data_IF_189341982885
#
_entry.id   IF_189341982885
#
_cell.length_a   1.000
_cell.length_b   1.000
_cell.length_c   1.000
_cell.angle_alpha   90.00
_cell.angle_beta   90.00
_cell.angle_gamma   90.00
#
_symmetry.space_group_name_H-M   'P 1'
#
loop_
_entity.id
_entity.type
_entity.pdbx_description
1 polymer ?
#
# COMPACT_ATOMS: atom_id res chain seq x y z
N UNK A 1 -76.60 -27.42 23.53
CA UNK A 1 -75.78 -28.43 23.02
C UNK A 1 -74.23 -27.93 23.12
N UNK A 2 -73.39 -28.98 23.17
CA UNK A 2 -72.03 -28.50 23.76
C UNK A 2 -70.74 -28.73 22.97
N UNK A 3 -69.89 -27.59 23.89
CA UNK A 3 -68.92 -27.19 24.10
C UNK A 3 -67.66 -27.45 22.98
N UNK A 4 -66.67 -26.94 22.35
CA UNK A 4 -65.55 -27.10 21.82
C UNK A 4 -64.23 -27.00 22.99
N UNK A 5 -63.86 -28.02 23.84
CA UNK A 5 -62.60 -27.43 24.99
C UNK A 5 -61.20 -26.93 23.79
N UNK A 6 -60.72 -26.04 24.54
CA UNK A 6 -59.33 -25.28 24.29
C UNK A 6 -58.07 -27.00 24.64
N UNK A 7 -57.50 -27.41 23.66
CA UNK A 7 -56.49 -28.50 23.69
C UNK A 7 -55.18 -27.97 23.16
N UNK A 8 -54.94 -27.06 22.92
CA UNK A 8 -54.10 -26.36 22.07
C UNK A 8 -52.80 -25.53 23.21
N UNK A 9 -53.24 -25.78 24.20
CA UNK A 9 -52.26 -24.21 25.33
C UNK A 9 -51.26 -24.93 26.10
N UNK A 10 -50.94 -26.48 26.40
CA UNK A 10 -50.53 -26.95 27.21
C UNK A 10 -49.32 -27.87 26.76
N UNK A 11 -49.05 -28.10 25.30
CA UNK A 11 -48.33 -28.93 24.84
C UNK A 11 -47.55 -27.56 24.00
N UNK A 12 -47.52 -26.34 23.65
CA UNK A 12 -46.49 -25.50 23.06
C UNK A 12 -46.06 -25.05 24.70
N UNK A 13 -46.30 -24.60 25.86
CA UNK A 13 -45.66 -24.09 27.03
C UNK A 13 -44.61 -25.57 27.24
N UNK A 14 -44.78 -26.87 27.13
CA UNK A 14 -43.77 -28.00 27.18
C UNK A 14 -43.12 -27.91 26.13
N UNK A 15 -43.06 -27.16 25.44
CA UNK A 15 -42.06 -27.44 23.60
C UNK A 15 -41.09 -26.12 24.37
N UNK A 16 -41.79 -25.37 24.92
CA UNK A 16 -40.50 -23.86 25.12
C UNK A 16 -40.20 -24.08 26.26
N UNK A 17 -40.39 -25.11 27.14
CA UNK A 17 -39.71 -25.30 28.48
C UNK A 17 -38.15 -26.14 27.75
N UNK A 18 -39.18 -27.20 26.86
CA UNK A 18 -37.69 -28.06 26.55
C UNK A 18 -36.66 -27.63 25.39
N UNK A 19 -36.93 -26.71 24.93
CA UNK A 19 -35.90 -25.73 24.30
C UNK A 19 -35.39 -25.00 25.24
N UNK A 20 -35.52 -24.59 26.05
CA UNK A 20 -35.01 -23.56 27.01
C UNK A 20 -33.93 -24.26 28.01
N UNK A 21 -34.53 -25.03 28.52
CA UNK A 21 -33.71 -26.41 28.84
C UNK A 21 -32.37 -26.91 27.81
N UNK A 22 -32.42 -27.41 26.71
CA UNK A 22 -31.64 -28.00 25.84
C UNK A 22 -30.68 -26.44 25.97
N UNK A 23 -30.90 -25.17 25.57
CA UNK A 23 -29.98 -24.39 25.01
C UNK A 23 -29.22 -24.28 25.92
N UNK A 24 -29.60 -24.24 27.29
CA UNK A 24 -28.91 -23.68 28.84
C UNK A 24 -28.16 -24.95 28.82
N UNK A 25 -28.22 -26.35 28.52
CA UNK A 25 -27.25 -27.23 28.62
C UNK A 25 -26.36 -27.21 27.26
N UNK A 26 -26.62 -27.02 26.23
CA UNK A 26 -25.52 -27.01 25.65
C UNK A 26 -24.16 -25.12 25.90
N UNK A 27 -25.13 -24.17 26.27
CA UNK A 27 -24.27 -23.48 26.90
C UNK A 27 -23.18 -23.57 28.43
N UNK A 28 -24.11 -24.36 29.39
CA UNK A 28 -23.44 -25.00 30.31
C UNK A 28 -21.82 -25.80 29.80
N UNK A 29 -22.35 -26.75 28.68
CA UNK A 29 -21.08 -27.43 28.09
C UNK A 29 -19.78 -26.64 27.53
N UNK A 30 -20.58 -25.27 26.81
CA UNK A 30 -19.63 -24.78 25.78
C UNK A 30 -18.57 -24.17 27.02
N UNK A 31 -19.09 -23.44 28.25
CA UNK A 31 -18.74 -22.66 29.46
C UNK A 31 -17.51 -23.51 29.69
N UNK A 32 -18.35 -25.48 30.19
CA UNK A 32 -17.22 -26.34 30.46
C UNK A 32 -15.98 -26.51 29.81
N UNK A 33 -16.34 -26.76 28.70
CA UNK A 33 -15.50 -26.95 27.29
C UNK A 33 -14.35 -25.72 27.33
N UNK A 34 -14.94 -24.82 27.57
CA UNK A 34 -13.78 -23.41 27.40
C UNK A 34 -12.94 -23.46 29.21
N UNK A 35 -13.51 -23.67 30.37
CA UNK A 35 -12.76 -23.88 31.41
C UNK A 35 -11.66 -25.16 31.58
N UNK A 36 -12.10 -26.29 30.51
CA UNK A 36 -11.06 -27.36 30.50
C UNK A 36 -10.07 -26.73 29.94
N UNK A 37 -9.90 -25.89 28.56
CA UNK A 37 -9.12 -25.79 27.14
C UNK A 37 -7.85 -24.61 28.09
N UNK A 38 -9.21 -23.63 29.14
CA UNK A 38 -7.74 -22.94 30.04
C UNK A 38 -7.21 -23.09 30.94
N UNK A 39 -6.92 -24.21 31.43
CA UNK A 39 -6.03 -24.71 32.68
C UNK A 39 -5.20 -25.90 32.61
N UNK A 40 -4.21 -25.20 31.87
CA UNK A 40 -2.80 -25.73 32.58
C UNK A 40 -1.96 -24.59 32.72
N UNK A 41 -1.57 -24.44 34.53
CA UNK A 41 -1.09 -23.60 34.89
C UNK A 41 0.21 -24.89 34.82
N UNK A 42 1.81 -24.04 34.30
CA UNK A 42 2.62 -24.70 34.25
C UNK A 42 3.67 -23.91 35.21
N UNK A 43 4.11 -24.17 35.68
CA UNK A 43 5.67 -23.70 36.78
C UNK A 43 6.69 -23.89 36.21
N UNK A 44 7.58 -23.21 36.46
CA UNK A 44 9.24 -23.28 36.41
C UNK A 44 9.83 -22.79 35.49
N UNK A 45 10.18 -21.96 34.89
CA UNK A 45 11.85 -21.31 35.29
C UNK A 45 12.76 -21.95 33.93
N UNK A 46 12.88 -20.39 33.26
CA UNK A 46 13.95 -20.04 32.28
C UNK A 46 13.82 -18.42 31.88
N UNK A 47 14.38 -17.58 32.24
CA UNK A 47 14.62 -16.63 31.62
C UNK A 47 14.72 -16.57 30.05
N UNK A 48 14.02 -16.11 29.42
CA UNK A 48 14.23 -16.11 27.76
C UNK A 48 13.97 -14.88 27.48
N UNK A 49 14.92 -14.04 26.72
CA UNK A 49 14.50 -12.45 26.41
C UNK A 49 13.49 -13.05 25.55
N UNK A 50 12.55 -11.67 26.09
CA UNK A 50 11.27 -11.49 24.86
C UNK A 50 11.72 -10.27 24.58
N UNK A 51 12.12 -10.71 23.20
CA UNK A 51 12.05 -10.06 21.91
C UNK A 51 10.68 -9.11 22.28
N UNK A 52 10.48 -7.53 22.95
CA UNK A 52 9.40 -6.72 22.69
C UNK A 52 9.02 -7.01 21.04
N UNK A 53 8.06 -7.60 20.64
CA UNK A 53 7.16 -7.42 19.57
C UNK A 53 6.78 -6.12 19.69
N UNK A 54 7.69 -4.92 19.06
CA UNK A 54 7.21 -3.64 18.58
C UNK A 54 5.45 -3.88 17.45
N UNK A 55 5.09 -3.05 18.45
CA UNK A 55 3.12 -3.24 17.77
C UNK A 55 3.64 -2.75 16.64
N UNK A 56 2.84 -3.03 15.95
CA UNK A 56 2.69 -2.40 14.66
C UNK A 56 2.51 -0.77 14.35
N UNK A 57 2.97 -0.37 14.05
CA UNK A 57 2.93 1.65 14.13
C UNK A 57 1.93 1.85 13.21
N UNK A 58 1.63 1.47 12.14
CA UNK A 58 0.22 1.81 11.35
C UNK A 58 -1.23 1.82 12.22
N UNK A 59 -1.01 0.79 13.38
CA UNK A 59 -2.41 0.58 14.30
C UNK A 59 -2.55 1.91 15.15
N UNK A 60 -1.71 3.13 14.96
CA UNK A 60 -2.04 4.03 16.20
C UNK A 60 -2.25 5.41 15.18
N UNK A 61 -1.89 5.53 13.66
CA UNK A 61 -2.22 6.35 12.52
C UNK A 61 -3.80 5.95 12.45
N UNK A 62 -4.51 7.14 12.95
CA UNK A 62 -5.90 6.88 12.55
C UNK A 62 -6.60 7.14 11.19
N UNK A 63 -5.82 7.50 9.93
CA UNK A 63 -5.84 7.96 8.88
C UNK A 63 -5.84 6.44 7.99
N UNK A 64 -5.18 5.54 8.74
CA UNK A 64 -4.83 4.41 7.97
C UNK A 64 -6.22 3.84 8.07
N UNK A 65 -7.15 3.49 8.58
CA UNK A 65 -8.19 3.18 8.56
C UNK A 65 -9.20 3.81 7.78
N UNK A 66 -8.96 4.66 6.60
CA UNK A 66 -9.53 5.34 5.50
C UNK A 66 -9.21 5.53 4.19
N UNK A 67 -8.01 4.82 4.15
CA UNK A 67 -7.03 4.65 2.78
C UNK A 67 -8.21 3.77 1.96
N UNK A 68 -7.83 4.13 0.49
CA UNK A 68 -8.88 3.22 -0.28
C UNK A 68 -8.07 1.86 -0.18
N UNK A 69 -9.12 0.61 -0.72
CA UNK A 69 -8.25 -0.56 -0.84
C UNK A 69 -7.80 -0.67 -2.57
N UNK A 70 -7.02 -0.98 -3.11
CA UNK A 70 -6.10 -1.31 -3.78
C UNK A 70 -6.84 -1.84 -5.55
N UNK A 71 -8.05 -2.24 -5.32
CA UNK A 71 -8.80 -2.58 -6.36
C UNK A 71 -10.13 -2.06 -7.34
N UNK A 72 -9.83 -0.44 -7.00
CA UNK A 72 -10.63 0.23 -7.61
C UNK A 72 -10.11 0.51 -9.06
N UNK A 73 -11.17 1.05 -9.78
CA UNK A 73 -10.58 2.36 -10.70
C UNK A 73 -10.21 3.63 -10.53
N UNK A 74 -8.92 3.43 -11.04
CA UNK A 74 -7.80 4.95 -10.92
C UNK A 74 -8.58 6.02 -11.63
N UNK A 75 -8.85 7.57 -11.07
CA UNK A 75 -8.89 8.45 -11.85
C UNK A 75 -7.60 9.47 -12.04
N UNK A 76 -7.94 9.64 -13.45
CA UNK A 76 -6.50 10.37 -13.85
C UNK A 76 -7.00 12.10 -13.36
N UNK A 77 -5.87 12.84 -13.03
CA UNK A 77 -5.68 13.79 -12.61
C UNK A 77 -6.45 14.93 -13.51
N UNK A 78 -5.75 14.75 -14.83
CA UNK A 78 -6.41 15.37 -15.78
C UNK A 78 -8.13 15.02 -16.48
N UNK A 79 -8.88 14.47 -15.77
CA UNK A 79 -10.08 13.83 -15.97
C UNK A 79 -10.72 15.28 -15.53
N UNK A 80 -9.96 16.21 -14.44
CA UNK A 80 -11.44 17.42 -13.68
C UNK A 80 -11.54 18.44 -14.97
N UNK A 81 -12.69 17.98 -14.82
CA UNK A 81 -13.66 18.96 -16.30
C UNK A 81 -13.80 20.70 -15.00
N UNK A 82 -13.51 21.20 -16.32
CA UNK A 82 -13.80 23.01 -15.94
C UNK A 82 -15.30 23.42 -14.98
N UNK A 83 -15.33 23.27 -13.59
CA UNK A 83 -16.22 23.43 -12.51
C UNK A 83 -16.41 24.67 -13.13
N UNK A 84 -17.94 25.53 -12.70
CA UNK A 84 -18.45 27.08 -12.72
C UNK A 84 -17.94 27.22 -10.90
N UNK A 85 -16.97 27.87 -10.48
CA UNK A 85 -16.94 28.48 -9.27
C UNK A 85 -17.06 29.94 -9.33
N UNK A 86 -16.65 30.29 -7.86
CA UNK A 86 -17.11 31.85 -7.54
C UNK A 86 -15.85 32.50 -7.94
N UNK A 87 -14.86 32.24 -8.61
CA UNK A 87 -14.04 32.55 -8.87
C UNK A 87 -12.80 32.08 -10.74
N UNK A 88 -12.28 32.82 -11.21
CA UNK A 88 -11.95 32.39 -12.33
C UNK A 88 -10.62 31.54 -12.55
N UNK A 89 -10.03 31.86 -10.52
CA UNK A 89 -8.88 30.90 -10.61
C UNK A 89 -9.09 29.74 -9.43
N UNK A 90 -8.85 28.88 -10.34
CA UNK A 90 -8.54 27.35 -9.62
C UNK A 90 -7.22 26.70 -10.07
N UNK A 91 -7.00 25.99 -9.28
CA UNK A 91 -6.02 25.16 -9.35
C UNK A 91 -6.39 23.99 -9.06
N UNK A 92 -5.31 23.00 -9.38
CA UNK A 92 -5.29 21.31 -9.35
C UNK A 92 -4.64 21.49 -8.33
N UNK A 93 -4.78 19.92 -7.31
CA UNK A 93 -4.27 19.50 -6.78
C UNK A 93 -4.07 18.09 -6.11
N UNK A 94 -3.16 17.91 -5.30
CA UNK A 94 -3.54 16.37 -4.55
C UNK A 94 -3.15 16.62 -3.06
N UNK A 95 -4.34 15.35 -2.07
CA UNK A 95 -3.51 15.88 -0.95
C UNK A 95 -2.75 14.22 -0.43
N UNK A 96 -1.37 14.47 0.53
CA UNK A 96 -0.92 13.25 0.61
C UNK A 96 -0.27 13.22 1.76
N UNK A 97 0.40 11.57 2.37
CA UNK A 97 0.63 11.79 3.88
C UNK A 97 1.91 10.29 3.32
N UNK A 98 2.72 9.67 4.22
CA UNK A 98 3.31 8.85 4.05
C UNK A 98 2.65 7.32 3.21
N UNK A 99 1.27 7.58 3.38
CA UNK A 99 1.00 6.45 2.98
C UNK A 99 1.16 6.31 1.15
N UNK A 100 1.53 7.90 0.21
CA UNK A 100 2.03 7.85 -1.19
C UNK A 100 3.20 6.77 -1.15
N UNK A 101 3.92 6.73 -0.07
CA UNK A 101 5.26 6.47 -0.17
C UNK A 101 6.28 7.45 -0.57
N UNK A 102 7.11 7.07 -1.31
CA UNK A 102 8.22 8.08 -1.93
C UNK A 102 7.43 8.54 -2.65
N UNK A 103 7.30 9.63 -3.21
CA UNK A 103 7.00 10.15 -4.40
C UNK A 103 8.30 11.26 -5.46
N UNK A 104 7.85 10.71 -6.95
CA UNK A 104 8.64 11.76 -7.53
C UNK A 104 7.77 12.95 -7.77
N UNK A 105 8.64 13.98 -7.26
CA UNK A 105 7.35 15.19 -7.43
C UNK A 105 7.92 15.78 -8.64
N UNK A 106 9.30 15.53 -9.21
CA UNK A 106 9.01 16.21 -10.71
C UNK A 106 7.81 15.73 -11.62
N UNK A 107 7.84 13.95 -11.46
CA UNK A 107 6.96 13.61 -12.59
C UNK A 107 5.10 14.10 -12.21
N UNK A 108 4.99 14.28 -10.87
CA UNK A 108 3.69 14.76 -10.20
C UNK A 108 3.49 16.55 -10.65
N UNK A 109 4.78 17.45 -10.69
CA UNK A 109 4.46 19.22 -11.40
C UNK A 109 4.38 18.79 -12.95
N UNK A 110 5.27 17.66 -13.89
CA UNK A 110 4.88 17.43 -14.82
C UNK A 110 3.68 16.95 -15.40
N UNK A 111 2.82 16.44 -14.17
CA UNK A 111 1.46 16.05 -15.12
C UNK A 111 0.40 17.27 -14.26
N UNK A 112 0.77 18.56 -14.28
CA UNK A 112 -0.31 19.70 -14.19
C UNK A 112 -1.05 19.83 -12.78
N UNK A 113 -0.31 19.07 -11.72
CA UNK A 113 -0.68 19.31 -10.54
C UNK A 113 0.10 20.49 -10.13
N UNK A 114 -0.49 21.75 -9.69
CA UNK A 114 0.05 22.99 -9.04
C UNK A 114 -0.08 22.94 -7.38
N UNK A 115 -0.63 22.44 -6.55
CA UNK A 115 -0.56 22.16 -5.45
C UNK A 115 -0.64 21.28 -4.10
N UNK A 116 0.07 20.81 -3.35
CA UNK A 116 -0.49 19.84 -2.81
C UNK A 116 -0.71 20.14 -1.27
N UNK A 117 -1.87 19.48 -0.37
CA UNK A 117 -1.97 19.86 0.80
C UNK A 117 -0.84 18.24 1.42
N UNK A 118 -0.04 18.83 2.63
CA UNK A 118 1.06 18.09 3.02
C UNK A 118 0.39 17.23 4.04
N UNK A 119 -0.26 16.16 4.52
CA UNK A 119 0.03 16.03 5.79
C UNK A 119 1.64 16.12 7.24
N UNK A 120 1.22 16.96 7.95
CA UNK A 120 2.25 17.33 8.63
C UNK A 120 2.28 16.30 9.84
N UNK A 121 1.70 15.64 10.12
CA UNK A 121 1.77 14.50 11.48
C UNK A 121 -0.25 14.58 11.65
N UNK A 122 -0.04 13.63 13.00
CA UNK A 122 -0.82 13.11 13.49
C UNK A 122 -1.10 12.93 14.98
N UNK A 123 -2.54 12.90 15.51
CA UNK A 123 -2.13 12.58 17.08
C UNK A 123 -2.60 11.36 17.11
N UNK A 124 -1.92 10.12 17.55
CA UNK A 124 -2.55 9.21 17.92
C UNK A 124 -3.27 8.43 18.30
N UNK A 125 -4.03 7.64 18.29
CA UNK A 125 -5.60 7.12 18.78
C UNK A 125 -5.03 6.27 20.25
N UNK A 126 -3.73 5.77 20.15
CA UNK A 126 -3.82 4.54 21.05
C UNK A 126 -3.15 5.68 22.32
N UNK A 127 -1.83 6.41 22.00
CA UNK A 127 -1.15 7.18 23.24
C UNK A 127 -1.76 8.76 23.37
N UNK A 128 -1.97 8.94 22.06
CA UNK A 128 -2.55 10.52 22.32
C UNK A 128 -1.33 11.33 21.98
N UNK A 129 -0.29 10.77 21.93
CA UNK A 129 1.03 11.64 21.61
C UNK A 129 0.84 12.57 20.08
N UNK A 130 1.81 13.62 20.07
CA UNK A 130 1.83 13.90 18.41
C UNK A 130 3.04 13.20 18.00
N UNK A 131 2.57 12.51 16.33
CA UNK A 131 3.37 11.43 15.35
C UNK A 131 3.58 12.78 14.40
N UNK A 132 4.88 12.71 14.11
CA UNK A 132 5.28 13.39 12.44
C UNK A 132 5.04 12.42 11.32
N UNK A 133 4.65 12.50 10.32
CA UNK A 133 3.99 12.20 9.27
C UNK A 133 5.83 11.96 8.59
N UNK A 134 5.79 10.61 8.28
CA UNK A 134 7.67 10.00 8.02
C UNK A 134 7.87 10.71 6.68
N UNK A 135 6.68 11.28 6.00
CA UNK A 135 6.70 11.81 4.41
C UNK A 135 6.47 13.14 4.37
N UNK A 136 6.48 13.96 5.83
CA UNK A 136 6.11 15.34 5.58
C UNK A 136 7.24 16.34 4.88
N UNK A 137 8.64 16.26 5.76
CA UNK A 137 9.25 17.12 5.62
C UNK A 137 10.48 16.57 3.89
N UNK A 138 9.85 15.43 3.71
CA UNK A 138 10.15 15.29 2.14
C UNK A 138 9.37 15.80 1.33
N UNK A 139 8.29 14.98 1.42
CA UNK A 139 7.39 16.15 0.71
C UNK A 139 7.28 17.41 0.63
N UNK A 140 7.42 18.20 1.58
CA UNK A 140 7.36 19.68 1.34
C UNK A 140 8.39 20.06 1.07
N UNK A 141 9.59 20.08 1.18
CA UNK A 141 10.68 20.18 0.20
C UNK A 141 10.81 19.71 -1.57
N UNK A 142 10.16 18.56 -1.77
CA UNK A 142 10.63 18.05 -2.77
C UNK A 142 9.30 18.70 -3.30
N UNK A 143 7.88 18.81 -3.17
CA UNK A 143 6.71 19.80 -3.62
C UNK A 143 7.48 20.89 -4.59
N UNK A 144 7.85 21.75 -3.57
CA UNK A 144 8.71 23.04 -3.14
C UNK A 144 9.52 23.36 -4.45
N UNK A 145 10.48 22.37 -4.23
CA UNK A 145 11.74 22.60 -5.48
C UNK A 145 11.32 22.43 -6.62
N UNK A 146 9.97 21.13 -7.19
CA UNK A 146 9.72 21.32 -8.32
C UNK A 146 8.24 22.13 -8.48
N UNK A 147 8.42 23.49 -8.16
CA UNK A 147 7.44 24.58 -8.24
C UNK A 147 5.88 24.49 -7.78
N UNK A 148 5.42 23.30 -6.78
CA UNK A 148 3.99 23.03 -6.73
C UNK A 148 3.76 23.82 -5.60
N UNK A 149 3.21 24.89 -5.12
CA UNK A 149 2.61 25.32 -3.98
C UNK A 149 2.15 24.53 -2.82
N UNK A 150 3.02 24.92 -1.62
CA UNK A 150 1.97 23.83 -0.15
C UNK A 150 1.17 24.61 0.43
N UNK A 151 0.47 23.66 0.66
CA UNK A 151 -0.57 23.49 1.81
C UNK A 151 -0.26 22.57 2.84
N UNK A 152 -0.68 22.39 4.47
CA UNK A 152 -0.83 21.36 4.77
C UNK A 152 -1.96 21.07 5.96
N UNK A 153 -2.27 19.62 6.75
CA UNK A 153 -3.11 19.50 7.27
C UNK A 153 -2.38 18.54 8.57
N UNK A 154 -3.27 18.41 9.39
CA UNK A 154 -2.78 17.63 10.78
C UNK A 154 -4.27 16.97 10.94
N UNK A 155 -3.74 15.62 11.11
CA UNK A 155 -5.11 14.82 11.54
C UNK A 155 -5.17 14.71 13.14
N UNK A 156 -5.87 15.11 13.41
CA UNK A 156 -6.14 15.35 14.75
C UNK A 156 -7.21 14.65 15.55
N UNK A 157 -7.03 13.95 16.58
CA UNK A 157 -7.74 13.17 17.63
C UNK A 157 -7.78 13.96 19.13
N UNK A 158 -7.96 15.11 19.24
CA UNK A 158 -7.93 16.04 20.52
C UNK A 158 -9.15 16.04 20.71
N UNK A 159 -9.23 15.58 22.34
CA UNK A 159 -10.48 15.87 23.13
C UNK A 159 -10.58 16.90 23.76
N UNK A 160 -9.72 17.76 23.39
CA UNK A 160 -9.91 19.32 24.68
C UNK A 160 -9.17 19.84 23.57
N UNK A 161 -9.60 21.22 23.65
CA UNK A 161 -8.97 22.58 22.59
C UNK A 161 -7.68 23.14 23.13
N UNK A 162 -7.19 22.35 24.44
CA UNK A 162 -5.36 22.46 24.63
C UNK A 162 -4.95 21.61 23.87
N UNK A 163 -5.39 20.48 23.63
CA UNK A 163 -4.35 19.35 23.06
C UNK A 163 -4.61 20.08 21.47
N UNK A 164 -5.93 20.87 20.86
CA UNK A 164 -5.83 21.42 19.84
C UNK A 164 -4.80 22.33 19.26
N UNK A 165 -4.50 23.08 19.87
CA UNK A 165 -4.00 24.29 20.36
C UNK A 165 -2.62 23.65 20.20
N UNK A 166 -1.94 22.20 21.02
CA UNK A 166 -1.30 21.85 20.60
C UNK A 166 -0.54 21.08 19.60
N UNK A 167 -1.51 20.70 18.96
CA UNK A 167 -1.43 20.18 17.35
C UNK A 167 -0.93 21.27 16.69
N UNK A 168 -1.91 22.72 16.53
CA UNK A 168 -1.67 23.69 15.57
C UNK A 168 0.12 24.10 15.93
N UNK A 169 0.06 24.13 17.32
CA UNK A 169 1.25 25.01 17.64
C UNK A 169 2.93 24.02 16.86
N UNK A 170 2.51 23.01 17.34
CA UNK A 170 3.70 21.81 16.56
C UNK A 170 3.76 21.99 14.76
N UNK A 171 2.76 21.81 14.69
CA UNK A 171 2.21 21.79 12.89
C UNK A 171 3.00 23.01 12.68
N UNK A 172 2.75 24.56 13.72
CA UNK A 172 3.27 25.73 13.01
C UNK A 172 4.57 25.74 12.97
N UNK A 173 5.43 24.82 14.16
CA UNK A 173 7.09 24.74 14.38
C UNK A 173 7.68 23.93 13.37
N UNK A 174 6.79 22.89 12.59
CA UNK A 174 7.29 21.90 11.64
C UNK A 174 7.14 22.69 10.37
N UNK A 175 6.15 23.72 9.88
CA UNK A 175 6.11 24.31 8.95
C UNK A 175 6.81 25.84 8.37
N UNK A 176 7.51 26.02 9.75
CA UNK A 176 8.26 27.41 9.90
C UNK A 176 9.55 27.30 8.82
N UNK A 177 9.91 26.38 8.29
CA UNK A 177 11.00 26.50 7.25
C UNK A 177 10.68 26.03 5.95
N UNK A 178 9.54 26.34 5.97
CA UNK A 178 8.63 26.62 4.34
C UNK A 178 7.68 27.54 3.95
N UNK A 179 7.97 27.16 2.49
CA UNK A 179 6.99 28.54 1.82
C UNK A 179 5.55 28.37 1.71
N UNK A 180 5.01 28.34 2.73
CA UNK A 180 3.42 27.57 3.06
C UNK A 180 2.44 28.73 2.26
N UNK A 181 2.00 28.69 1.28
CA UNK A 181 0.86 29.73 0.69
C UNK A 181 -0.51 29.33 0.10
N UNK A 182 -0.75 27.91 0.35
CA UNK A 182 -1.95 27.31 0.81
C UNK A 182 -2.72 26.95 2.13
N UNK A 183 -3.52 26.85 2.73
CA UNK A 183 -3.90 26.77 3.74
C UNK A 183 -3.34 25.54 4.72
N UNK A 184 -3.53 25.83 6.07
CA UNK A 184 -3.15 24.67 6.52
C UNK A 184 -5.04 24.28 7.21
N UNK A 185 -4.92 23.46 7.23
CA UNK A 185 -6.34 22.38 7.12
C UNK A 185 -6.31 21.56 9.11
N UNK A 186 -7.04 21.58 9.49
CA UNK A 186 -7.91 21.03 10.51
C UNK A 186 -8.74 19.86 10.02
N UNK A 187 -8.01 18.08 9.71
CA UNK A 187 -8.80 16.78 9.69
C UNK A 187 -9.24 16.44 11.10
N UNK A 188 -10.61 15.57 10.65
CA UNK A 188 -10.73 14.84 12.10
C UNK A 188 -11.69 14.15 11.76
N UNK A 189 -11.57 12.66 10.99
CA UNK A 189 -12.43 11.84 10.73
C UNK A 189 -12.67 10.66 11.29
N UNK A 190 -14.09 9.97 11.45
CA UNK A 190 -13.81 8.83 12.25
C UNK A 190 -15.02 8.82 13.87
N UNK A 191 -14.82 9.63 13.98
CA UNK A 191 -15.19 10.60 15.55
C UNK A 191 -16.66 9.82 16.02
N UNK A 192 -17.07 9.21 15.08
CA UNK A 192 -18.44 8.38 15.49
C UNK A 192 -17.88 7.01 15.83
N UNK A 193 -16.72 7.07 15.74
CA UNK A 193 -16.70 5.12 15.56
C UNK A 193 -16.03 5.07 17.20
N UNK A 194 -16.23 3.99 18.18
CA UNK A 194 -16.11 3.96 19.54
C UNK A 194 -14.65 4.11 19.92
N UNK A 195 -13.78 4.04 18.90
CA UNK A 195 -12.38 3.22 18.85
C UNK A 195 -11.70 4.75 19.15
N UNK A 196 -12.62 6.20 18.42
CA UNK A 196 -12.12 7.01 18.44
C UNK A 196 -11.97 7.64 19.47
N UNK A 197 -10.32 8.69 19.83
CA UNK A 197 -10.66 9.39 21.22
C UNK A 197 -11.68 10.48 21.37
N UNK A 198 -12.29 10.70 20.02
CA UNK A 198 -13.35 11.79 19.99
C UNK A 198 -15.14 11.52 20.22
N UNK A 199 -14.97 10.11 20.25
CA UNK A 199 -16.22 9.16 20.69
C UNK A 199 -16.74 9.73 21.80
N UNK A 200 -18.20 10.05 21.38
CA UNK A 200 -18.93 10.66 22.93
C UNK A 200 -18.54 12.18 22.96
N UNK A 201 -17.76 12.76 22.05
CA UNK A 201 -17.56 14.32 22.22
C UNK A 201 -19.24 15.11 21.10
N UNK A 202 -19.91 16.35 22.59
CA UNK A 202 -21.15 16.91 21.72
C UNK A 202 -20.56 17.72 20.34
N UNK A 203 -21.50 17.94 19.57
CA UNK A 203 -20.86 18.92 18.54
C UNK A 203 -20.47 19.84 18.90
N UNK A 204 -20.97 20.63 19.94
CA UNK A 204 -20.49 21.97 20.30
C UNK A 204 -18.79 21.57 21.36
N UNK A 205 -18.58 20.50 21.81
CA UNK A 205 -16.75 20.31 22.14
C UNK A 205 -16.11 20.15 20.77
N UNK A 206 -16.35 19.35 20.06
CA UNK A 206 -15.93 19.10 18.68
C UNK A 206 -15.53 20.11 18.00
N UNK A 207 -16.60 20.74 17.82
CA UNK A 207 -16.52 22.13 17.33
C UNK A 207 -16.01 23.42 17.91
N UNK A 208 -15.82 23.13 19.04
CA UNK A 208 -14.52 24.04 19.77
C UNK A 208 -13.47 23.80 19.42
N UNK A 209 -13.03 22.43 19.45
CA UNK A 209 -11.62 21.57 19.12
C UNK A 209 -10.93 22.06 17.98
N UNK A 210 -11.64 22.55 17.12
CA UNK A 210 -11.72 22.56 15.44
C UNK A 210 -11.24 24.15 15.75
N UNK A 211 -11.96 24.94 16.16
CA UNK A 211 -12.20 26.24 16.39
C UNK A 211 -10.92 26.74 17.04
N UNK A 212 -10.49 25.85 18.21
CA UNK A 212 -9.48 26.36 18.82
C UNK A 212 -7.79 26.41 17.99
N UNK A 213 -8.08 24.76 17.36
CA UNK A 213 -6.33 24.71 16.43
C UNK A 213 -6.72 25.94 15.56
N UNK A 214 -7.85 25.77 14.27
CA UNK A 214 -7.84 26.65 13.15
C UNK A 214 -7.31 27.86 14.00
N UNK A 215 -7.88 28.65 15.05
CA UNK A 215 -7.31 29.92 15.31
C UNK A 215 -6.04 30.19 15.60
N UNK A 216 -5.53 29.25 16.44
CA UNK A 216 -3.82 29.10 16.78
C UNK A 216 -3.42 29.06 15.54
N UNK A 217 -3.50 28.19 14.30
CA UNK A 217 -2.94 28.02 13.49
C UNK A 217 -3.22 29.85 12.81
N UNK A 218 -4.17 30.17 12.35
CA UNK A 218 -3.89 31.91 12.32
C UNK A 218 -2.94 32.83 13.34
N UNK A 219 -3.14 32.52 14.82
CA UNK A 219 -2.32 33.39 15.20
C UNK A 219 -1.08 32.96 14.88
N UNK A 220 -0.63 32.05 14.55
CA UNK A 220 1.06 32.09 13.69
C UNK A 220 0.99 32.07 12.42
N UNK A 221 0.32 32.77 11.78
CA UNK A 221 0.20 33.18 10.33
C UNK A 221 0.04 32.37 9.03
N UNK A 222 -0.64 31.56 9.75
CA UNK A 222 -1.29 30.45 8.45
C UNK A 222 -2.67 31.25 8.26
N UNK A 223 -3.26 30.23 7.15
CA UNK A 223 -4.73 30.53 6.71
C UNK A 223 -5.37 29.39 7.02
N UNK A 224 -6.46 29.11 8.15
CA UNK A 224 -6.85 28.25 8.83
C UNK A 224 -8.66 28.13 7.59
N UNK A 225 -8.20 26.39 7.28
CA UNK A 225 -9.25 25.67 6.42
C UNK A 225 -9.46 24.56 7.50
N UNK A 226 -11.16 24.05 7.59
CA UNK A 226 -11.57 23.23 7.70
C UNK A 226 -12.09 22.07 7.07
N UNK A 227 -11.40 20.71 7.37
CA UNK A 227 -11.77 20.08 6.49
C UNK A 227 -12.88 18.92 6.69
N UNK A 228 -13.95 18.77 6.11
CA UNK A 228 -14.77 17.21 6.51
C UNK A 228 -15.70 16.93 5.21
N UNK A 229 -15.93 15.51 5.08
CA UNK A 229 -17.20 14.97 4.50
C UNK A 229 -18.36 15.59 4.30
N UNK A 230 -18.91 15.76 3.01
CA UNK A 230 -20.17 16.50 2.47
C UNK A 230 -21.32 16.01 4.04
N UNK A 231 -21.51 14.70 4.19
CA UNK A 231 -22.35 14.33 5.01
C UNK A 231 -22.04 14.72 6.51
N UNK A 232 -20.66 15.19 6.53
CA UNK A 232 -20.75 15.59 8.06
C UNK A 232 -20.90 17.26 8.41
N UNK A 233 -20.85 18.10 7.10
CA UNK A 233 -21.02 19.08 7.26
C UNK A 233 -22.60 19.43 6.54
N UNK A 234 -23.91 19.11 6.36
CA UNK A 234 -25.03 18.99 6.17
C UNK A 234 -25.95 18.93 7.82
N UNK A 235 -26.48 20.18 8.07
CA UNK A 235 -27.64 20.16 8.62
C UNK A 235 -27.01 20.64 10.26
N UNK A 236 -25.82 20.94 10.43
CA UNK A 236 -25.58 21.16 11.68
C UNK A 236 -25.67 20.24 12.88
N UNK A 237 -25.34 18.65 12.53
CA UNK A 237 -25.90 18.08 12.97
C UNK A 237 -24.44 16.83 13.96
N UNK A 238 -23.52 17.15 13.13
CA UNK A 238 -22.20 16.66 13.32
C UNK A 238 -21.47 17.91 13.36
N UNK A 239 -21.14 18.88 13.24
CA UNK A 239 -20.34 20.13 13.50
C UNK A 239 -21.34 21.11 13.48
N UNK A 240 -21.09 22.51 14.13
CA UNK A 240 -21.35 23.73 14.01
C UNK A 240 -20.84 24.52 12.61
N UNK A 241 -21.45 23.62 11.91
CA UNK A 241 -21.12 23.92 10.33
C UNK A 241 -21.12 25.42 10.18
N UNK A 242 -22.41 25.80 10.13
CA UNK A 242 -22.32 27.38 10.03
C UNK A 242 -21.55 28.50 10.72
N UNK A 243 -21.61 28.08 11.96
CA UNK A 243 -20.17 28.44 12.58
C UNK A 243 -18.43 28.66 12.22
N UNK A 244 -18.60 27.70 11.79
CA UNK A 244 -17.16 26.67 10.75
C UNK A 244 -16.86 28.00 9.59
N UNK A 245 -17.76 27.44 9.23
CA UNK A 245 -18.26 28.08 7.45
C UNK A 245 -18.21 29.69 7.84
N UNK A 246 -19.08 30.30 8.60
CA UNK A 246 -18.52 31.75 8.61
C UNK A 246 -16.86 32.52 9.38
N UNK A 247 -16.06 31.98 10.05
CA UNK A 247 -15.06 31.86 10.19
C UNK A 247 -14.15 31.29 9.83
N UNK A 248 -14.14 30.00 8.44
CA UNK A 248 -12.95 29.68 8.08
C UNK A 248 -13.34 29.13 6.89
N UNK A 249 -12.73 29.20 5.65
CA UNK A 249 -12.51 28.32 4.16
C UNK A 249 -13.14 26.84 4.79
N UNK A 250 -13.84 26.64 3.79
CA UNK A 250 -14.17 24.95 3.86
C UNK A 250 -13.89 23.92 2.95
N UNK A 251 -12.90 22.94 3.10
CA UNK A 251 -11.99 21.68 2.13
C UNK A 251 -13.98 20.36 2.38
N UNK A 252 -14.28 20.75 1.13
CA UNK A 252 -15.33 19.50 1.40
C UNK A 252 -14.66 18.00 0.62
N UNK A 253 -14.93 16.99 1.49
CA UNK A 253 -14.94 15.73 0.56
C UNK A 253 -16.34 15.09 0.08
N UNK A 254 -16.28 15.06 -0.91
CA UNK A 254 -17.38 14.27 -1.83
C UNK A 254 -16.87 13.76 -2.63
N UNK A 255 -16.97 12.45 -2.73
CA UNK A 255 -16.58 11.47 -4.02
C UNK A 255 -17.64 10.81 -4.74
N UNK A 256 -17.42 10.40 -5.81
CA UNK A 256 -18.34 9.35 -6.93
C UNK A 256 -19.56 10.39 -7.26
N UNK A 257 -19.62 10.29 -8.66
CA UNK A 257 -19.65 10.67 -9.94
C UNK A 257 -19.46 11.70 -10.68
N UNK A 258 -18.64 10.84 -11.52
CA UNK A 258 -18.25 12.00 -12.76
C UNK A 258 -18.82 12.70 -13.25
N UNK A 259 -20.19 12.52 -12.97
CA UNK A 259 -21.35 13.05 -13.41
C UNK A 259 -22.11 14.48 -12.81
N UNK A 260 -21.31 14.81 -11.68
CA UNK A 260 -21.83 16.17 -11.13
C UNK A 260 -20.14 17.17 -11.50
N UNK A 261 -20.30 17.98 -11.97
CA UNK A 261 -19.20 19.38 -12.29
C UNK A 261 -18.56 19.55 -10.56
N UNK A 262 -19.56 19.88 -9.94
CA UNK A 262 -19.54 20.29 -8.02
C UNK A 262 -20.07 19.82 -7.31
N UNK A 263 -19.37 19.35 -6.43
CA UNK A 263 -19.75 19.16 -4.72
C UNK A 263 -21.46 19.31 -4.59
N UNK A 264 -22.44 18.03 -4.26
CA UNK A 264 -23.63 18.75 -3.45
C UNK A 264 -23.80 19.83 -2.44
N UNK A 265 -22.52 19.78 -1.54
CA UNK A 265 -22.68 20.85 -0.93
C UNK A 265 -23.23 21.82 -0.85
N UNK A 266 -24.73 22.27 0.04
CA UNK A 266 -25.24 23.44 -0.39
C UNK A 266 -24.51 25.00 0.39
N UNK A 267 -23.58 24.46 1.36
CA UNK A 267 -22.66 26.00 1.91
C UNK A 267 -21.60 26.52 0.90
N UNK A 268 -20.69 27.74 1.20
CA UNK A 268 -19.85 27.82 0.94
C UNK A 268 -18.35 27.13 1.18
N UNK A 269 -17.43 26.89 -0.04
CA UNK A 269 -16.82 25.77 -0.49
C UNK A 269 -15.49 26.63 -0.78
N UNK A 270 -13.97 26.56 -0.48
CA UNK A 270 -12.83 26.64 -1.09
C UNK A 270 -12.21 25.65 -2.11
N UNK A 271 -12.27 24.57 -1.44
CA UNK A 271 -11.82 23.71 -1.57
C UNK A 271 -12.77 22.13 -1.75
N UNK A 272 -12.53 21.26 -2.89
CA UNK A 272 -12.80 20.27 -3.22
C UNK A 272 -12.32 19.21 -3.52
N UNK A 273 -12.06 18.14 -2.28
CA UNK A 273 -11.44 16.59 -2.73
C UNK A 273 -12.79 15.95 -3.18
N UNK A 274 -12.67 15.28 -4.78
CA UNK A 274 -13.44 14.82 -5.65
C UNK A 274 -13.10 13.26 -5.61
N UNK A 275 -11.99 12.62 -5.31
CA UNK A 275 -11.77 10.88 -5.28
C UNK A 275 -10.67 11.12 -4.41
N UNK A 276 -10.47 9.80 -3.63
CA UNK A 276 -9.51 8.82 -3.11
C UNK A 276 -8.89 8.00 -3.62
N UNK A 277 -9.33 7.59 -5.43
CA UNK A 277 -8.73 7.14 -5.94
C UNK A 277 -8.03 7.49 -7.05
N UNK A 278 -7.47 8.62 -6.73
CA UNK A 278 -6.59 9.23 -7.79
C UNK A 278 -5.44 8.39 -8.27
N UNK A 279 -5.07 8.81 -9.71
CA UNK A 279 -3.51 8.56 -10.02
C UNK A 279 -2.63 9.37 -10.97
N UNK A 280 -2.00 9.73 -10.48
CA UNK A 280 -1.03 10.95 -10.60
C UNK A 280 0.70 10.00 -10.92
N UNK A 281 1.06 10.87 -11.82
CA UNK A 281 3.06 10.47 -12.52
C UNK A 281 3.44 10.73 -11.32
N UNK A 282 4.37 9.28 -10.46
CA UNK A 282 5.16 9.95 -9.80
C UNK A 282 4.69 9.51 -8.85
N UNK A 283 3.42 8.61 -8.20
CA UNK A 283 2.73 7.87 -7.32
C UNK A 283 2.27 6.96 -7.53
N UNK A 284 2.67 5.80 -6.86
CA UNK A 284 2.49 4.23 -7.00
C UNK A 284 1.21 3.69 -6.52
N UNK A 285 1.06 4.97 -5.33
CA UNK A 285 -0.64 4.12 -5.07
C UNK A 285 -1.79 4.45 -5.63
N UNK A 286 -2.61 5.18 -4.52
CA UNK A 286 -4.03 6.13 -4.55
C UNK A 286 -3.49 7.11 -4.26
N UNK A 287 -4.32 8.17 -4.56
CA UNK A 287 -3.86 9.71 -4.46
C UNK A 287 -5.04 10.74 -4.10
N UNK A 288 -5.67 11.16 -2.93
CA UNK A 288 -6.59 12.28 -3.08
C UNK A 288 -6.68 12.99 -4.29
N UNK A 289 -7.29 13.68 -5.32
CA UNK A 289 -7.46 14.61 -6.11
C UNK A 289 -8.22 15.50 -5.43
N UNK A 290 -7.90 17.16 -5.41
CA UNK A 290 -8.28 18.29 -4.64
C UNK A 290 -8.43 19.59 -6.34
N UNK A 291 -9.51 20.44 -6.00
CA UNK A 291 -9.74 21.32 -6.79
C UNK A 291 -9.64 22.21 -5.82
N UNK A 292 -8.86 23.72 -5.75
CA UNK A 292 -9.26 24.62 -5.40
C UNK A 292 -9.37 25.75 -5.94
N UNK A 293 -10.78 26.36 -5.47
CA UNK A 293 -11.30 27.48 -6.24
C UNK A 293 -10.77 29.00 -5.95
N UNK A 294 -9.38 29.21 -5.63
CA UNK A 294 -8.95 30.62 -5.52
C UNK A 294 -7.83 30.01 -5.96
N UNK A 295 -6.41 31.20 -6.14
CA UNK A 295 -5.53 31.38 -6.29
C UNK A 295 -4.32 31.34 -5.46
N UNK A 296 -3.29 30.99 -5.02
CA UNK A 296 -2.22 30.62 -3.82
C UNK A 296 -2.08 32.14 -3.17
N UNK A 297 -2.50 33.19 -4.25
CA UNK A 297 -1.88 34.52 -3.95
C UNK A 297 -3.00 35.14 -3.65
N UNK A 298 -3.92 34.30 -3.07
CA UNK A 298 -5.04 34.81 -2.02
C UNK A 298 -4.70 34.13 -0.58
N UNK A 299 -3.83 33.06 -0.40
CA UNK A 299 -3.32 32.60 0.49
C UNK A 299 -2.62 33.97 1.49
N UNK A 300 -2.11 33.16 2.55
CA UNK A 300 -1.09 33.91 3.29
C UNK A 300 -0.44 34.08 2.24
N UNK A 301 1.08 35.36 2.93
CA UNK A 301 1.98 35.88 1.79
C UNK A 301 2.75 34.66 2.18
N UNK A 302 3.61 34.22 1.25
CA UNK A 302 4.61 33.01 1.18
C UNK A 302 5.65 33.21 2.32
N UNK A 303 6.29 32.50 3.42
CA UNK A 303 7.07 32.69 4.18
C UNK A 303 8.36 32.27 3.45
N UNK A 304 9.27 32.99 4.01
CA UNK A 304 10.67 33.28 3.32
C UNK A 304 11.00 31.78 3.17
N UNK A 305 12.16 31.48 2.39
CA UNK A 305 12.58 30.17 2.45
C UNK A 305 13.05 29.58 3.49
N UNK A 306 12.91 28.88 3.95
CA UNK A 306 13.35 29.06 5.92
C UNK A 306 14.35 27.90 5.72
N UNK A 307 15.34 28.03 6.80
CA UNK A 307 16.61 27.08 6.79
C UNK A 307 16.06 25.43 7.19
N UNK A 308 15.52 24.50 6.74
CA UNK A 308 14.72 23.59 6.37
C UNK A 308 16.28 22.41 5.98
N UNK A 309 16.67 21.77 7.02
CA UNK A 309 17.50 20.80 6.80
C UNK A 309 17.17 20.12 5.58
N UNK A 310 18.13 19.63 4.54
CA UNK A 310 17.79 18.50 3.78
C UNK A 310 17.06 17.43 4.52
N UNK A 311 16.44 16.82 3.52
CA UNK A 311 16.02 15.45 4.30
C UNK A 311 15.92 14.66 2.94
N UNK A 312 16.64 13.22 3.06
CA UNK A 312 16.68 12.65 2.08
C UNK A 312 14.96 11.29 2.21
N UNK A 313 15.26 10.96 0.58
CA UNK A 313 13.78 9.96 0.71
C UNK A 313 13.95 8.65 1.90
N UNK A 314 13.30 8.28 2.45
CA UNK A 314 13.24 7.18 3.07
C UNK A 314 12.98 5.84 2.10
N UNK A 315 13.26 5.28 1.27
CA UNK A 315 12.72 4.19 0.64
C UNK A 315 11.94 2.96 1.20
N UNK A 316 12.01 3.67 2.51
CA UNK A 316 11.14 1.79 3.49
C UNK A 316 9.92 2.53 4.11
N UNK A 317 9.34 3.93 3.27
CA UNK A 317 8.16 4.15 3.96
C UNK A 317 7.02 3.74 3.21
N UNK A 318 5.66 3.38 3.77
CA UNK A 318 4.95 2.40 2.98
C UNK A 318 4.68 0.89 3.23
N UNK A 319 6.07 0.22 3.02
CA UNK A 319 6.57 -0.80 3.16
C UNK A 319 6.27 -1.92 4.01
N UNK A 320 5.92 -2.71 4.24
CA UNK A 320 6.21 -3.42 5.75
C UNK A 320 6.77 -4.46 4.99
N UNK A 321 7.86 -4.83 5.92
CA UNK A 321 8.63 -6.00 6.10
C UNK A 321 8.69 -6.81 6.66
N UNK A 322 8.64 -8.46 6.19
CA UNK A 322 8.74 -9.60 7.21
C UNK A 322 10.00 -9.92 7.21
N UNK A 323 10.64 -9.31 8.71
CA UNK A 323 12.27 -9.59 8.90
C UNK A 323 12.48 -10.94 9.10
N UNK A 324 13.79 -11.07 8.31
CA UNK A 324 14.22 -12.07 8.16
C UNK A 324 15.39 -12.19 8.27
N UNK A 325 16.68 -12.96 8.59
CA UNK A 325 17.59 -13.54 8.35
C UNK A 325 18.43 -14.41 7.52
N UNK A 326 18.83 -14.42 6.69
CA UNK A 326 18.71 -15.65 5.60
C UNK A 326 19.89 -14.96 4.66
N UNK A 327 21.13 -15.98 4.12
CA UNK A 327 21.83 -15.76 2.99
C UNK A 327 21.08 -16.32 1.95
N UNK A 328 21.09 -14.86 0.97
CA UNK A 328 20.58 -15.09 -0.49
C UNK A 328 21.26 -15.04 -1.74
N UNK A 329 21.14 -15.77 -2.77
CA UNK A 329 21.99 -15.41 -4.22
C UNK A 329 21.28 -14.85 -5.41
N UNK A 330 21.73 -14.52 -6.14
CA UNK A 330 20.63 -14.29 -7.32
C UNK A 330 20.36 -15.35 -8.32
N UNK A 331 19.05 -15.10 -8.74
CA UNK A 331 19.31 -16.72 -9.63
C UNK A 331 19.43 -16.64 -11.20
N UNK A 332 20.05 -15.29 -11.12
CA UNK A 332 20.89 -15.16 -12.18
C UNK A 332 21.86 -13.90 -12.14
N UNK A 333 21.38 -13.13 -12.90
CA UNK A 333 21.52 -11.54 -12.53
C UNK A 333 20.56 -10.61 -12.03
N UNK A 334 21.11 -10.11 -10.31
CA UNK A 334 20.42 -8.97 -9.97
C UNK A 334 20.99 -7.48 -10.14
N UNK A 335 20.47 -6.40 -10.21
CA UNK A 335 20.62 -5.11 -9.75
C UNK A 335 20.71 -5.02 -8.22
N UNK A 336 21.56 -4.60 -6.87
CA UNK A 336 21.10 -4.04 -6.26
C UNK A 336 20.83 -2.85 -5.95
N UNK A 337 19.62 -2.09 -5.17
CA UNK A 337 19.59 -0.66 -5.61
C UNK A 337 19.44 -0.09 -4.27
N UNK A 338 19.64 1.24 -3.85
CA UNK A 338 19.67 2.57 -3.23
C UNK A 338 18.11 2.58 -3.06
N UNK A 339 16.74 2.45 -3.92
CA UNK A 339 15.72 2.44 -3.52
C UNK A 339 15.17 1.45 -4.33
N UNK A 340 13.96 1.40 -3.86
CA UNK A 340 12.97 -0.04 -4.69
C UNK A 340 11.80 0.46 -5.71
N UNK A 341 13.19 0.96 -6.84
CA UNK A 341 12.44 1.53 -8.29
C UNK A 341 13.28 0.65 -9.54
N UNK A 342 12.79 0.49 -10.26
CA UNK A 342 13.51 -0.61 -11.46
C UNK A 342 13.27 0.52 -12.33
N UNK A 343 12.79 1.55 -12.85
CA UNK A 343 12.55 2.51 -13.33
C UNK A 343 13.72 3.56 -13.69
N UNK A 344 14.38 3.72 -12.55
CA UNK A 344 15.68 4.28 -12.85
C UNK A 344 17.04 4.00 -12.74
N UNK A 345 17.63 3.31 -13.36
CA UNK A 345 19.20 2.46 -13.47
C UNK A 345 19.87 3.58 -12.49
N UNK A 346 20.01 5.04 -11.85
CA UNK A 346 21.01 6.03 -11.29
C UNK A 346 20.72 5.02 -9.36
N UNK A 347 19.96 4.78 -9.47
CA UNK A 347 19.87 4.10 -8.12
C UNK A 347 20.46 2.38 -8.01
N UNK A 348 21.11 2.17 -8.96
CA UNK A 348 21.91 0.75 -8.83
C UNK A 348 23.47 0.46 -8.43
N UNK A 349 23.76 0.46 -7.11
CA UNK A 349 24.76 0.54 -6.34
C UNK A 349 25.74 -1.01 -6.84
N UNK A 350 25.50 -1.76 -6.53
CA UNK A 350 25.68 -3.07 -6.92
C UNK A 350 25.13 -4.22 -7.56
N UNK A 351 25.55 -4.97 -8.11
CA UNK A 351 25.31 -6.05 -9.16
C UNK A 351 25.31 -7.68 -8.30
N UNK A 352 24.24 -8.07 -7.56
CA UNK A 352 24.61 -9.60 -7.33
C UNK A 352 24.30 -10.54 -8.37
N UNK A 353 25.40 -11.54 -8.72
CA UNK A 353 25.42 -12.76 -10.00
C UNK A 353 25.15 -14.13 -8.99
N UNK A 354 24.53 -14.62 -9.45
CA UNK A 354 24.39 -16.70 -9.22
C UNK A 354 25.45 -16.86 -8.60
N UNK A 355 25.68 -17.23 -7.45
CA UNK A 355 26.56 -18.13 -6.23
C UNK A 355 27.33 -17.16 -5.47
N UNK A 356 27.54 -15.50 -6.04
CA UNK A 356 27.21 -14.58 -4.70
C UNK A 356 26.24 -14.42 -3.76
N UNK A 357 26.71 -13.90 -2.78
CA UNK A 357 25.65 -14.12 -1.29
C UNK A 357 25.56 -12.63 -1.20
N UNK A 358 23.87 -12.27 -0.57
CA UNK A 358 23.71 -11.28 0.44
C UNK A 358 23.54 -11.90 1.53
N UNK A 359 22.96 -11.08 2.34
CA UNK A 359 22.43 -11.13 3.47
C UNK A 359 20.60 -10.55 2.96
N UNK A 360 19.96 -11.39 3.35
CA UNK A 360 18.27 -10.90 3.25
C UNK A 360 17.98 -10.56 4.84
N UNK A 361 17.54 -9.56 5.13
CA UNK A 361 17.05 -8.63 5.98
C UNK A 361 15.17 -8.55 6.04
N UNK A 362 14.79 -8.59 5.08
CA UNK A 362 13.27 -7.82 5.52
C UNK A 362 12.60 -8.70 3.71
N UNK A 363 11.55 -9.11 3.38
CA UNK A 363 10.72 -9.32 2.28
C UNK A 363 9.56 -8.36 2.60
N UNK A 364 9.52 -7.76 1.98
CA UNK A 364 8.15 -5.90 1.63
C UNK A 364 6.99 -6.70 0.75
N UNK A 365 6.40 -6.70 1.28
CA UNK A 365 5.37 -6.56 1.08
C UNK A 365 4.87 -6.19 -0.71
N UNK A 366 5.75 -4.99 -1.03
CA UNK A 366 5.55 -4.40 -2.64
C UNK A 366 6.54 -5.42 -3.18
N UNK A 367 7.20 -6.95 -3.26
CA UNK A 367 7.85 -7.11 -4.13
C UNK A 367 8.88 -7.00 -3.74
N UNK A 368 9.64 -6.43 -3.19
CA UNK A 368 11.18 -6.04 -2.63
C UNK A 368 11.69 -7.11 -1.75
N UNK A 369 12.80 -6.84 -1.74
CA UNK A 369 14.21 -7.71 -0.77
C UNK A 369 14.90 -6.72 -0.09
N UNK A 370 15.13 -6.14 1.06
CA UNK A 370 15.81 -5.20 1.63
C UNK A 370 17.02 -6.60 2.25
N UNK A 371 18.42 -6.08 1.30
CA UNK A 371 19.48 -7.17 1.48
C UNK A 371 20.52 -6.10 2.30
N UNK A 372 21.41 -6.81 3.26
CA UNK A 372 22.87 -6.23 3.31
C UNK A 372 23.78 -6.84 2.61
N UNK A 373 24.51 -6.14 1.82
CA UNK A 373 25.57 -6.36 0.97
C UNK A 373 26.73 -5.42 0.66
N UNK A 374 27.82 -5.90 1.24
CA UNK A 374 29.13 -4.83 1.65
C UNK A 374 29.09 -3.93 3.04
N UNK A 375 28.24 -4.01 3.51
CA UNK A 375 28.03 -3.67 4.90
C UNK A 375 27.34 -2.21 3.88
N UNK A 376 26.21 -2.17 3.44
CA UNK A 376 25.26 -1.40 2.69
C UNK A 376 23.91 -1.73 2.76
N UNK A 377 22.70 -1.06 3.03
CA UNK A 377 21.62 -1.46 3.07
C UNK A 377 21.04 -1.28 1.31
N UNK A 378 20.65 -2.36 0.93
CA UNK A 378 20.27 -2.15 -0.51
C UNK A 378 18.91 -2.89 -0.61
N UNK A 379 18.22 -2.51 -1.66
CA UNK A 379 17.07 -3.33 -2.05
C UNK A 379 17.16 -4.37 -3.46
N UNK A 380 16.64 -5.61 -3.82
CA UNK A 380 16.61 -6.42 -4.73
C UNK A 380 15.21 -6.86 -4.66
N UNK A 381 14.38 -6.95 -6.25
CA UNK A 381 13.56 -7.80 -6.31
C UNK A 381 13.57 -8.52 -5.59
N UNK A 382 12.13 -9.39 -5.05
CA UNK A 382 11.79 -10.95 -4.04
C UNK A 382 12.11 -11.63 -5.14
N UNK A 383 11.79 -11.62 -6.28
CA UNK A 383 11.16 -12.85 -7.38
C UNK A 383 12.60 -13.32 -8.04
N UNK A 384 13.63 -12.23 -7.98
CA UNK A 384 15.50 -12.67 -8.94
C UNK A 384 16.39 -13.05 -7.62
N UNK A 385 15.72 -13.30 -6.43
CA UNK A 385 16.01 -14.56 -5.20
C UNK A 385 15.95 -15.57 -5.07
N UNK A 386 16.86 -16.50 -4.51
CA UNK A 386 16.27 -17.71 -3.56
C UNK A 386 17.49 -17.77 -2.10
N UNK A 387 16.36 -18.43 -1.79
CA UNK A 387 17.70 -18.88 -0.28
C UNK A 387 18.47 -19.88 -0.86
N UNK A 388 18.11 -21.05 -1.61
CA UNK A 388 19.09 -22.16 -2.34
C UNK A 388 20.36 -21.72 -2.83
N UNK A 389 21.13 -21.77 -2.09
CA UNK A 389 22.90 -21.40 -2.32
C UNK A 389 23.13 -22.05 -3.40
N UNK A 390 22.74 -23.15 -3.53
CA UNK A 390 23.43 -24.54 -4.30
C UNK A 390 22.35 -24.04 -6.18
N UNK A 391 21.47 -23.30 -5.72
CA UNK A 391 21.20 -23.27 -7.14
C UNK A 391 21.65 -22.70 -8.53
N UNK A 392 21.62 -23.61 -9.17
CA UNK A 392 22.12 -23.01 -10.74
C UNK A 392 21.46 -22.39 -11.47
N UNK A 393 21.65 -20.91 -12.17
CA UNK A 393 20.84 -20.27 -13.15
C UNK A 393 20.69 -21.61 -14.30
N UNK A 394 19.70 -21.75 -14.61
CA UNK A 394 19.85 -22.59 -16.15
C UNK A 394 20.14 -21.67 -17.62
N UNK A 395 21.41 -22.98 -17.86
CA UNK A 395 21.70 -22.15 -19.22
C UNK A 395 21.09 -22.04 -19.98
N UNK A 396 20.65 -21.04 -20.29
CA UNK A 396 19.89 -21.06 -22.00
C UNK A 396 20.78 -20.28 -22.79
N UNK A 397 20.81 -22.05 -23.98
CA UNK A 397 21.49 -22.19 -25.03
C UNK A 397 21.74 -21.17 -26.01
N UNK A 398 22.90 -21.09 -26.43
CA UNK A 398 22.61 -20.24 -27.56
C UNK A 398 21.69 -20.29 -28.89
N UNK A 399 20.82 -19.54 -29.53
CA UNK A 399 20.15 -20.06 -30.29
C UNK A 399 20.25 -20.46 -31.36
N UNK A 400 20.17 -21.62 -31.90
CA UNK A 400 20.35 -22.45 -32.83
C UNK A 400 20.17 -22.19 -34.45
N UNK A 401 19.30 -20.98 -33.97
CA UNK A 401 18.60 -20.51 -34.94
C UNK A 401 17.31 -21.13 -35.03
N UNK A 402 16.26 -22.16 -34.59
CA UNK A 402 15.47 -22.81 -34.41
C UNK A 402 14.82 -22.14 -33.49
N UNK A 403 13.52 -21.96 -33.36
CA UNK A 403 12.21 -21.06 -32.39
C UNK A 403 12.16 -21.67 -31.47
N UNK A 404 12.52 -23.37 -31.76
CA UNK A 404 12.31 -23.81 -30.42
C UNK A 404 13.43 -23.48 -29.36
N UNK A 405 13.58 -23.68 -28.01
CA UNK A 405 14.08 -23.04 -27.00
C UNK A 405 14.50 -24.19 -26.07
N UNK A 406 15.66 -24.78 -25.53
CA UNK A 406 16.20 -25.28 -24.97
C UNK A 406 16.37 -25.55 -23.26
N UNK A 407 15.74 -26.26 -22.05
CA UNK A 407 16.26 -25.58 -21.20
C UNK A 407 17.38 -26.86 -20.99
N UNK A 408 18.83 -26.86 -20.86
CA UNK A 408 19.82 -27.99 -20.40
C UNK A 408 19.61 -29.33 -19.58
N UNK A 409 19.96 -30.33 -20.06
CA UNK A 409 19.79 -31.15 -19.18
C UNK A 409 21.04 -31.96 -18.93
N UNK A 410 21.05 -32.97 -18.45
CA UNK A 410 22.02 -34.24 -18.91
C UNK A 410 21.72 -35.13 -18.35
N UNK A 411 21.02 -36.34 -18.99
CA UNK A 411 20.35 -37.17 -18.36
C UNK A 411 20.12 -38.57 -19.68
N UNK A 412 20.50 -39.98 -19.10
CA UNK A 412 21.01 -41.12 -20.16
C UNK A 412 19.24 -41.38 -20.74
N UNK A 413 18.91 -41.24 -21.41
CA UNK A 413 17.37 -41.79 -22.04
C UNK A 413 17.79 -42.55 -23.31
N UNK A 414 16.24 -43.53 -23.34
CA UNK A 414 16.35 -44.67 -24.60
C UNK A 414 14.99 -44.46 -25.04
N UNK A 415 14.50 -44.82 -26.24
CA UNK A 415 13.10 -45.13 -26.68
C UNK A 415 12.24 -45.44 -26.13
N UNK A 416 11.20 -45.36 -26.06
CA UNK A 416 10.06 -46.28 -25.77
C UNK A 416 10.02 -47.52 -26.22
N UNK A 417 10.07 -47.42 -27.69
CA UNK A 417 9.74 -48.53 -29.00
C UNK A 417 11.14 -47.64 -29.57
N UNK A 418 10.92 -47.65 -30.69
CA UNK A 418 11.35 -46.76 -31.39
C UNK A 418 11.15 -45.10 -31.85
N UNK A 419 12.21 -44.19 -31.96
CA UNK A 419 11.82 -42.83 -31.75
C UNK A 419 12.43 -42.10 -33.26
N UNK A 420 12.21 -41.28 -34.53
CA UNK A 420 13.21 -40.50 -35.24
C UNK A 420 13.77 -39.80 -34.96
N UNK A 421 15.12 -39.64 -34.71
CA UNK A 421 16.22 -38.73 -34.44
C UNK A 421 16.26 -37.99 -35.82
N UNK A 422 15.85 -36.66 -35.56
CA UNK A 422 16.08 -35.72 -36.92
C UNK A 422 17.51 -34.15 -36.59
N UNK A 423 17.28 -33.32 -37.60
CA UNK A 423 18.13 -32.29 -37.73
C UNK A 423 17.78 -31.34 -37.28
N UNK A 424 16.45 -30.91 -36.98
CA UNK A 424 15.57 -29.87 -36.27
C UNK A 424 14.60 -30.62 -35.26
N UNK A 425 13.82 -29.77 -34.89
CA UNK A 425 12.89 -30.04 -33.86
C UNK A 425 11.59 -29.66 -34.56
N UNK A 426 11.55 -30.59 -35.53
CA UNK A 426 10.21 -30.26 -36.22
C UNK A 426 10.01 -31.94 -36.52
N UNK A 427 8.46 -31.56 -37.43
CA UNK A 427 8.36 -32.66 -38.16
C UNK A 427 8.18 -32.19 -39.79
N UNK A 428 7.98 -30.87 -39.74
CA UNK A 428 7.65 -30.17 -40.68
C UNK A 428 8.91 -29.78 -41.67
N UNK A 429 9.13 -29.96 -43.26
CA UNK A 429 10.31 -29.82 -43.89
C UNK A 429 10.87 -28.36 -43.68
N UNK A 430 11.96 -27.96 -43.68
CA UNK A 430 12.87 -28.93 -44.05
C UNK A 430 13.78 -29.91 -43.25
N UNK A 431 12.67 -30.42 -42.38
CA UNK A 431 13.09 -31.28 -40.67
C UNK A 431 13.36 -32.90 -41.79
N UNK A 432 14.85 -33.20 -41.40
CA UNK A 432 14.94 -34.77 -42.11
C UNK A 432 15.53 -35.80 -40.91
N UNK A 433 14.75 -36.56 -41.05
CA UNK A 433 15.11 -38.00 -39.98
C UNK A 433 16.58 -38.36 -40.45
N UNK A 434 17.50 -38.30 -39.60
CA UNK A 434 18.92 -38.62 -39.75
C UNK A 434 18.87 -40.37 -39.21
N UNK A 435 18.66 -40.74 -38.15
CA UNK A 435 18.89 -42.21 -37.24
C UNK A 435 17.45 -42.41 -37.35
N UNK A 436 17.09 -43.79 -36.28
CA UNK A 436 16.25 -44.02 -35.24
C UNK A 436 16.68 -44.63 -33.98
N UNK A 437 16.32 -43.92 -32.75
CA UNK A 437 16.64 -44.81 -31.44
C UNK A 437 15.94 -45.34 -31.04
N UNK A 438 16.65 -47.08 -31.17
CA UNK A 438 15.32 -48.07 -30.70
C UNK A 438 15.62 -48.20 -28.90
N UNK A 439 14.61 -48.84 -28.28
CA UNK A 439 14.39 -49.19 -27.36
C UNK A 439 15.39 -49.97 -26.62
N UNK A 440 16.43 -49.49 -25.71
CA UNK A 440 17.70 -50.50 -25.06
C UNK A 440 18.75 -49.43 -25.39
N UNK A 441 18.96 -48.92 -26.75
CA UNK A 441 19.75 -47.56 -27.25
C UNK A 441 19.92 -46.59 -26.19
N UNK A 442 21.10 -46.27 -25.28
CA UNK A 442 21.29 -45.45 -24.36
C UNK A 442 21.79 -43.83 -25.58
N UNK A 443 21.25 -43.17 -25.47
CA UNK A 443 21.78 -41.51 -25.32
C UNK A 443 21.98 -40.14 -24.37
N UNK A 444 22.77 -39.49 -24.42
CA UNK A 444 22.50 -38.25 -23.73
C UNK A 444 21.60 -37.33 -23.96
N UNK A 445 20.59 -37.16 -23.12
CA UNK A 445 19.72 -35.84 -23.22
C UNK A 445 20.20 -34.72 -22.88
N UNK A 446 20.59 -33.44 -23.84
CA UNK A 446 21.15 -32.69 -23.79
C UNK A 446 20.32 -31.10 -23.29
N UNK A 447 19.06 -31.56 -23.59
CA UNK A 447 18.23 -30.42 -23.73
C UNK A 447 16.43 -31.19 -24.08
N UNK A 448 15.94 -30.27 -23.19
CA UNK A 448 14.21 -30.24 -23.02
C UNK A 448 13.36 -28.87 -23.59
N UNK A 449 12.80 -28.97 -24.35
CA UNK A 449 12.08 -27.30 -25.09
C UNK A 449 10.67 -27.77 -24.36
N UNK A 450 10.01 -26.98 -23.80
CA UNK A 450 8.56 -26.57 -23.56
C UNK A 450 7.21 -26.98 -24.72
N UNK A 451 8.02 -27.25 -25.71
CA UNK A 451 7.09 -27.19 -26.86
C UNK A 451 7.27 -29.17 -27.41
N UNK A 452 7.44 -29.75 -26.48
CA UNK A 452 8.20 -30.91 -26.43
C UNK A 452 8.57 -32.20 -27.34
N UNK A 453 9.87 -31.11 -27.53
CA UNK A 453 10.97 -31.44 -28.38
C UNK A 453 12.35 -32.14 -27.45
N UNK A 454 13.26 -33.17 -27.73
CA UNK A 454 14.73 -33.31 -26.74
C UNK A 454 15.49 -32.72 -27.51
N UNK A 455 16.99 -32.58 -27.07
CA UNK A 455 17.86 -32.58 -27.61
C UNK A 455 18.90 -33.57 -27.06
N UNK A 456 19.45 -34.74 -28.21
CA UNK A 456 20.16 -35.79 -27.80
C UNK A 456 21.18 -35.78 -28.57
N UNK A 457 22.63 -36.24 -28.07
CA UNK A 457 23.51 -36.64 -28.39
C UNK A 457 23.59 -37.96 -28.73
N UNK A 458 23.64 -38.10 -30.24
CA UNK A 458 23.76 -39.38 -30.83
C UNK A 458 25.33 -39.56 -31.90
N UNK A 459 25.95 -40.79 -31.62
CA UNK A 459 27.43 -40.67 -32.46
C UNK A 459 27.74 -39.26 -32.66
N UNK A 460 28.61 -38.67 -31.81
CA UNK A 460 28.55 -37.52 -31.56
C UNK A 460 28.00 -36.59 -32.63
N UNK A 461 26.84 -36.39 -33.10
CA UNK A 461 26.05 -35.30 -33.54
C UNK A 461 24.85 -35.00 -32.27
N UNK A 462 24.49 -33.76 -32.95
CA UNK A 462 23.38 -33.04 -32.29
C UNK A 462 22.22 -33.32 -32.88
N UNK A 463 21.24 -34.36 -32.66
CA UNK A 463 20.10 -34.46 -32.87
C UNK A 463 18.83 -33.88 -32.10
N UNK A 464 17.29 -34.41 -32.84
CA UNK A 464 16.21 -33.81 -31.98
C UNK A 464 15.21 -35.16 -32.05
N UNK A 465 14.50 -35.05 -30.90
CA UNK A 465 13.32 -36.36 -31.67
C UNK A 465 11.91 -35.68 -30.21
N UNK A 466 11.15 -36.01 -30.06
CA UNK A 466 9.65 -35.58 -29.53
C UNK A 466 10.36 -36.74 -28.31
N UNK A 467 10.02 -35.64 -27.28
CA UNK A 467 10.21 -36.10 -25.84
C UNK A 467 9.22 -36.91 -25.28
N UNK A 468 7.81 -37.40 -25.43
CA UNK A 468 7.41 -38.30 -24.92
C UNK A 468 7.39 -39.43 -25.57
N UNK A 469 7.92 -39.36 -26.44
CA UNK A 469 8.49 -41.31 -26.93
C UNK A 469 9.89 -41.77 -26.36
N UNK A 470 10.60 -40.66 -25.47
CA UNK A 470 12.16 -41.14 -24.28
C UNK A 470 11.32 -41.94 -23.30
N UNK A 471 12.17 -42.38 -22.58
CA UNK A 471 11.78 -42.52 -21.06
C UNK A 471 13.52 -42.28 -20.62
N UNK A 472 13.42 -42.01 -19.38
CA UNK A 472 15.15 -42.43 -18.74
C UNK A 472 15.47 -43.30 -18.31
N UNK A 473 16.82 -43.85 -18.76
CA UNK A 473 17.42 -44.88 -18.02
C UNK A 473 18.04 -44.86 -16.60
N UNK A 474 18.31 -45.81 -15.93
CA UNK A 474 18.46 -45.89 -14.19
C UNK A 474 19.76 -45.80 -14.79
#
# INVERSE_FOLDING_TARGET
MPGRKKRGSRNLKIMLSAMGITVLALLILALAAYLLIGGKAVSSGTESEQADQETDVNEEDPESLYEPEEDGEKVAVSTVKQIASETDKRTVGIDVSEFQGTIDWKQVADSGVEFAMIRCGYRSLGSGEIREDACARYNLQEANANGIQLGAYFFSTAVNTAEAEEEAQWMSDLLAGYPITYPVAYNCEGFQNSSSRQYGLSVDERSAIADAFLKKAEANGYTGMFYAARNELVNNTLWNTDALELAYRIWVAQYGSAQTDVPEYPGNFAMWQYTNQGSVPGISTYVDLDVAYFGYSETAEAQEEGSAQHVEADPEVGVKFDEVSEQVTSKDTTNLRSTMDQGDDSNVVATLKNGETALRTGIGNNGWSRVEYNGEKLYAVSSYLTADLAYQTPVKEPDDGFKTQFTRVSENVTAKDVTNLRNRPSVEEPSEVIAQLHNGEVVVRTGVSDVGWSRVEYNGQILYCVSSYLQLTE
#
